data_IF_499086861275
#
_entry.id   IF_499086861275
#
_cell.length_a   1.000
_cell.length_b   1.000
_cell.length_c   1.000
_cell.angle_alpha   90.00
_cell.angle_beta   90.00
_cell.angle_gamma   90.00
#
_symmetry.space_group_name_H-M   'P 1'
#
loop_
_entity.id
_entity.type
_entity.pdbx_description
1 polymer ?
#
# COMPACT_ATOMS: atom_id res chain seq x y z
N UNK A 1 71.45 -4.51 -55.54
CA UNK A 1 71.54 -3.88 -54.66
C UNK A 1 71.21 -2.55 -54.08
N UNK A 2 70.15 -3.02 -52.82
CA UNK A 2 69.94 -2.05 -52.35
C UNK A 2 69.85 -2.19 -50.76
N UNK A 3 70.77 -1.34 -50.23
CA UNK A 3 71.23 -1.06 -49.02
C UNK A 3 69.96 -0.16 -48.61
N UNK A 4 69.35 -0.49 -47.16
CA UNK A 4 68.37 -0.15 -46.72
C UNK A 4 68.98 0.03 -45.21
N UNK A 5 69.10 1.11 -45.04
CA UNK A 5 70.06 1.35 -43.42
C UNK A 5 69.02 1.04 -41.96
N UNK A 6 69.37 0.34 -41.01
CA UNK A 6 68.50 0.26 -40.37
C UNK A 6 68.66 1.06 -38.88
N UNK A 7 67.90 2.34 -38.91
CA UNK A 7 68.04 3.27 -37.61
C UNK A 7 67.92 2.83 -36.00
N UNK A 8 68.31 2.51 -35.13
CA UNK A 8 68.98 2.48 -34.28
C UNK A 8 68.27 3.57 -33.51
N UNK A 9 66.99 3.71 -32.99
CA UNK A 9 66.64 4.53 -32.01
C UNK A 9 67.25 4.42 -31.13
N UNK A 10 67.45 5.61 -30.19
CA UNK A 10 68.39 5.81 -28.90
C UNK A 10 67.65 5.76 -27.82
N UNK A 11 67.44 4.32 -26.90
CA UNK A 11 66.49 4.23 -25.69
C UNK A 11 67.76 5.22 -24.62
N UNK A 12 67.39 6.32 -24.26
CA UNK A 12 67.56 7.19 -22.86
C UNK A 12 66.89 5.49 -21.74
N UNK A 13 68.38 5.43 -21.04
CA UNK A 13 67.87 4.52 -20.11
C UNK A 13 67.65 5.57 -18.87
N UNK A 14 66.40 5.92 -19.06
CA UNK A 14 65.42 6.26 -17.76
C UNK A 14 65.52 5.37 -16.74
N UNK A 15 66.57 5.84 -15.67
CA UNK A 15 66.61 5.33 -14.17
C UNK A 15 65.68 5.68 -13.43
N UNK A 16 64.72 4.66 -13.36
CA UNK A 16 63.43 4.39 -12.66
C UNK A 16 63.74 4.14 -11.05
N UNK A 17 63.60 4.67 -10.31
CA UNK A 17 63.07 4.21 -8.48
C UNK A 17 62.70 2.92 -8.61
N UNK A 18 62.74 1.72 -8.69
CA UNK A 18 61.49 0.75 -8.38
C UNK A 18 60.46 1.06 -7.98
N UNK A 19 59.12 1.31 -8.13
CA UNK A 19 57.88 1.81 -7.53
C UNK A 19 57.79 1.08 -6.00
N UNK A 20 57.95 1.98 -4.96
CA UNK A 20 57.45 0.97 -3.79
C UNK A 20 56.54 0.41 -3.67
N UNK A 21 56.11 -0.89 -3.51
CA UNK A 21 55.37 -1.41 -3.31
C UNK A 21 54.47 -0.80 -1.99
N UNK A 22 53.32 -0.66 -2.25
CA UNK A 22 52.38 0.02 -0.80
C UNK A 22 51.91 -1.74 -0.56
N UNK A 23 52.62 -2.12 0.42
CA UNK A 23 52.15 -3.14 1.62
C UNK A 23 50.34 -2.93 1.61
N UNK A 24 49.45 -3.27 0.78
CA UNK A 24 48.23 -3.54 0.62
C UNK A 24 47.58 -4.93 1.09
N UNK A 25 49.09 -5.76 1.46
CA UNK A 25 48.59 -6.97 2.25
C UNK A 25 47.82 -7.21 3.28
N UNK A 26 47.73 -6.57 4.25
CA UNK A 26 47.30 -6.47 5.64
C UNK A 26 45.90 -5.77 5.18
N UNK A 27 45.77 -5.10 4.77
CA UNK A 27 44.28 -4.32 4.61
C UNK A 27 43.67 -5.48 3.31
N UNK A 28 43.80 -6.21 2.38
CA UNK A 28 43.61 -7.06 1.97
C UNK A 28 43.15 -8.46 2.73
N UNK A 29 43.57 -8.38 3.45
CA UNK A 29 43.50 -10.13 4.51
C UNK A 29 42.21 -9.52 5.23
N UNK A 30 42.05 -8.34 5.91
CA UNK A 30 41.50 -8.32 7.07
C UNK A 30 40.11 -7.88 6.48
N UNK A 31 40.40 -7.02 5.11
CA UNK A 31 38.74 -6.98 4.08
C UNK A 31 38.26 -8.74 3.62
N UNK A 32 39.47 -9.67 3.50
CA UNK A 32 38.71 -10.93 2.77
C UNK A 32 38.00 -11.65 4.38
N UNK A 33 39.22 -11.46 5.74
CA UNK A 33 38.39 -12.44 6.53
C UNK A 33 36.88 -11.63 7.37
N UNK A 34 36.86 -10.49 6.87
CA UNK A 34 35.78 -9.88 7.33
C UNK A 34 34.22 -9.89 6.28
N UNK A 35 34.90 -10.37 5.42
CA UNK A 35 33.98 -10.71 4.28
C UNK A 35 33.44 -12.30 4.24
N UNK A 36 34.45 -12.94 4.53
CA UNK A 36 34.26 -14.21 5.09
C UNK A 36 33.69 -14.61 6.55
N UNK A 37 33.79 -13.82 7.12
CA UNK A 37 33.00 -13.77 8.53
C UNK A 37 31.52 -13.43 8.52
N UNK A 38 31.41 -12.30 7.22
CA UNK A 38 29.74 -11.80 6.75
C UNK A 38 29.00 -12.96 6.32
N UNK A 39 30.12 -13.69 5.47
CA UNK A 39 28.90 -14.65 4.41
C UNK A 39 28.68 -15.87 5.35
N UNK A 40 29.71 -16.19 5.82
CA UNK A 40 29.55 -17.72 6.99
C UNK A 40 28.36 -17.24 7.69
N UNK A 41 28.56 -16.09 8.49
CA UNK A 41 27.48 -15.37 9.51
C UNK A 41 26.08 -15.06 8.57
N UNK A 42 25.95 -14.86 7.31
CA UNK A 42 25.05 -14.41 6.21
C UNK A 42 24.08 -16.29 6.22
N UNK A 43 25.08 -16.88 5.50
CA UNK A 43 24.21 -18.12 5.56
C UNK A 43 24.06 -19.39 6.35
N UNK A 44 24.50 -19.28 8.14
CA UNK A 44 23.96 -19.43 9.52
C UNK A 44 22.82 -19.21 9.52
N UNK A 45 22.36 -17.97 9.59
CA UNK A 45 21.24 -17.25 9.80
C UNK A 45 20.53 -17.62 8.41
N UNK A 46 20.40 -17.31 7.25
CA UNK A 46 19.49 -18.05 5.94
C UNK A 46 19.32 -19.80 6.45
N UNK A 47 20.12 -20.52 6.93
CA UNK A 47 19.86 -21.47 7.18
C UNK A 47 18.45 -21.78 8.78
N UNK A 48 18.04 -20.59 9.26
CA UNK A 48 17.14 -20.83 9.61
C UNK A 48 15.75 -21.01 9.34
N UNK A 49 15.01 -22.12 9.90
CA UNK A 49 13.81 -22.48 8.78
C UNK A 49 12.95 -20.79 8.44
N UNK A 50 12.66 -20.04 9.37
CA UNK A 50 11.64 -19.01 9.01
C UNK A 50 12.27 -18.17 8.56
N UNK A 51 14.17 -17.79 8.34
CA UNK A 51 14.51 -17.18 7.88
C UNK A 51 14.85 -17.33 6.02
N UNK A 52 14.65 -18.61 6.25
CA UNK A 52 14.47 -19.33 4.77
C UNK A 52 13.08 -19.41 4.12
N UNK A 53 12.24 -19.57 4.92
CA UNK A 53 10.58 -19.33 4.48
C UNK A 53 10.26 -17.75 3.94
N UNK A 54 10.84 -16.82 4.85
CA UNK A 54 10.69 -15.45 4.27
C UNK A 54 11.34 -15.37 2.85
N UNK A 55 12.82 -15.52 2.75
CA UNK A 55 13.69 -15.75 1.55
C UNK A 55 12.80 -16.08 0.60
N UNK A 56 12.18 -17.34 0.59
CA UNK A 56 11.49 -18.56 -0.81
C UNK A 56 10.10 -17.27 -0.66
N UNK A 57 9.95 -16.79 0.38
CA UNK A 57 8.41 -16.39 -0.23
C UNK A 57 8.55 -14.67 -0.96
N UNK A 58 10.28 -14.30 -0.51
CA UNK A 58 10.60 -12.58 -1.28
C UNK A 58 10.60 -13.23 -2.60
N UNK A 59 11.89 -14.09 -2.93
CA UNK A 59 12.14 -14.50 -4.18
C UNK A 59 10.97 -14.99 -5.06
N UNK A 60 9.91 -15.76 -4.45
CA UNK A 60 8.50 -16.11 -5.12
C UNK A 60 7.30 -14.70 -5.35
N UNK A 61 7.77 -13.74 -4.84
CA UNK A 61 7.11 -12.67 -4.74
C UNK A 61 7.50 -11.76 -6.08
N UNK A 62 8.62 -11.82 -5.77
CA UNK A 62 9.65 -11.07 -7.31
C UNK A 62 9.80 -11.67 -8.19
N UNK A 63 9.64 -12.77 -8.46
CA UNK A 63 9.51 -13.56 -9.64
C UNK A 63 8.38 -13.60 -10.62
N UNK A 64 6.92 -13.39 -9.47
CA UNK A 64 5.72 -13.28 -9.79
C UNK A 64 5.29 -11.82 -9.89
N UNK A 65 6.19 -10.90 -10.69
CA UNK A 65 6.10 -9.40 -10.57
C UNK A 65 5.32 -8.70 -9.46
N UNK A 66 5.55 -8.88 -8.25
CA UNK A 66 5.04 -8.43 -6.81
C UNK A 66 4.87 -7.23 -6.96
N UNK A 67 6.13 -6.59 -7.03
CA UNK A 67 6.47 -5.10 -7.13
C UNK A 67 5.53 -4.39 -8.42
N UNK A 68 5.67 -5.07 -9.85
CA UNK A 68 4.82 -4.27 -10.43
C UNK A 68 3.58 -4.41 -10.36
N UNK A 69 3.01 -5.18 -9.66
CA UNK A 69 1.40 -5.50 -9.38
C UNK A 69 0.98 -4.57 -8.56
N UNK A 70 2.05 -3.90 -7.07
CA UNK A 70 1.88 -3.23 -6.22
C UNK A 70 1.72 -1.95 -6.82
N UNK A 71 2.78 -1.52 -7.77
CA UNK A 71 2.87 -0.08 -8.69
C UNK A 71 1.79 -0.10 -9.56
N UNK A 72 1.18 -1.21 -9.98
CA UNK A 72 -0.49 -1.23 -10.53
C UNK A 72 -1.61 -0.78 -10.04
N UNK A 73 -1.53 -1.57 -8.83
CA UNK A 73 -2.46 -1.38 -7.78
C UNK A 73 -2.32 0.20 -7.53
N UNK A 74 -1.31 0.90 -7.11
CA UNK A 74 -1.16 1.94 -6.81
C UNK A 74 -1.75 2.96 -7.65
N UNK A 75 -1.19 2.93 -8.95
CA UNK A 75 -1.71 3.59 -10.38
C UNK A 75 -3.21 3.82 -9.76
N UNK A 76 -4.13 2.53 -10.11
CA UNK A 76 -5.32 2.78 -10.23
C UNK A 76 -5.56 3.28 -8.94
N UNK A 77 -5.33 3.00 -7.82
CA UNK A 77 -6.12 3.31 -6.69
C UNK A 77 -6.03 4.86 -6.74
N UNK A 78 -4.41 6.01 -7.42
CA UNK A 78 -4.44 6.98 -7.01
C UNK A 78 -5.44 7.48 -8.48
N UNK A 79 -5.61 7.05 -9.87
CA UNK A 79 -7.01 7.30 -10.33
C UNK A 79 -8.36 7.38 -10.43
N UNK A 80 -8.78 6.48 -9.23
CA UNK A 80 -9.91 6.09 -8.35
C UNK A 80 -9.95 6.94 -7.76
N UNK A 81 -9.66 7.88 -6.72
CA UNK A 81 -9.58 9.35 -5.80
C UNK A 81 -10.27 10.11 -6.23
N UNK A 82 -9.74 10.58 -7.43
CA UNK A 82 -10.65 11.61 -8.36
C UNK A 82 -12.15 11.37 -8.80
N UNK A 83 -12.53 10.19 -9.16
CA UNK A 83 -14.05 9.79 -8.91
C UNK A 83 -15.03 9.71 -7.72
N UNK A 84 -13.78 8.69 -6.52
CA UNK A 84 -14.37 9.11 -5.05
C UNK A 84 -14.22 10.39 -4.64
N UNK A 85 -13.60 11.03 -4.85
CA UNK A 85 -13.85 12.58 -4.50
C UNK A 85 -14.92 13.62 -5.36
N UNK A 86 -15.04 13.54 -6.28
CA UNK A 86 -16.16 14.01 -6.86
C UNK A 86 -17.71 13.09 -6.34
N UNK A 87 -18.18 12.18 -6.21
CA UNK A 87 -18.72 11.08 -5.42
C UNK A 87 -19.06 11.87 -4.20
N UNK A 88 -17.58 12.21 -3.52
CA UNK A 88 -17.93 12.96 -2.23
C UNK A 88 -18.40 13.90 -1.71
N UNK A 89 -17.80 14.63 -2.82
CA UNK A 89 -18.30 16.15 -3.14
C UNK A 89 -19.49 16.24 -3.32
N UNK A 90 -20.36 15.61 -4.20
CA UNK A 90 -21.56 15.61 -4.91
C UNK A 90 -22.42 15.08 -3.52
N UNK A 91 -22.03 13.89 -2.97
CA UNK A 91 -22.69 13.61 -1.32
C UNK A 91 -22.90 14.78 -0.50
N UNK A 92 -21.52 15.69 -0.16
CA UNK A 92 -21.35 17.19 0.68
C UNK A 92 -22.67 18.16 -0.10
N UNK A 93 -22.45 17.99 -1.47
CA UNK A 93 -23.48 19.04 -2.00
C UNK A 93 -24.93 19.09 -1.83
N UNK A 94 -25.45 17.26 -1.93
CA UNK A 94 -26.82 17.01 -1.47
C UNK A 94 -26.87 17.26 0.13
N UNK A 95 -26.22 16.99 0.74
CA UNK A 95 -26.38 17.12 2.62
C UNK A 95 -26.44 18.42 2.75
N UNK A 96 -25.62 19.68 1.87
CA UNK A 96 -25.75 21.12 2.42
C UNK A 96 -27.07 21.33 1.73
N UNK A 97 -27.40 21.48 0.51
CA UNK A 97 -28.48 21.21 -0.18
C UNK A 97 -29.51 21.05 0.78
N UNK A 98 -30.07 19.78 1.56
CA UNK A 98 -30.86 19.62 2.05
C UNK A 98 -31.24 20.88 3.78
N UNK A 99 -29.91 21.64 3.64
CA UNK A 99 -29.57 21.71 5.07
C UNK A 99 -29.03 23.11 5.20
N UNK A 100 -29.44 23.49 4.60
CA UNK A 100 -29.27 25.54 3.75
C UNK A 100 -28.43 25.92 5.23
N UNK A 101 -29.58 26.11 6.57
CA UNK A 101 -28.78 26.35 7.92
C UNK A 101 -27.35 26.31 8.00
N UNK A 102 -26.96 25.08 8.09
CA UNK A 102 -25.57 24.32 8.17
C UNK A 102 -24.98 24.84 7.20
N UNK A 103 -25.40 25.28 5.81
CA UNK A 103 -24.87 26.04 4.55
C UNK A 103 -23.97 27.41 4.82
N UNK A 104 -24.98 28.09 5.83
CA UNK A 104 -24.88 29.47 6.51
C UNK A 104 -24.19 28.96 7.69
N UNK A 105 -23.77 28.79 8.16
CA UNK A 105 -22.88 28.09 9.10
C UNK A 105 -21.52 27.82 8.55
N UNK A 106 -20.95 27.30 8.15
CA UNK A 106 -19.84 27.05 7.18
C UNK A 106 -19.37 28.56 6.85
N UNK A 107 -20.49 29.02 5.92
CA UNK A 107 -19.68 30.41 5.26
C UNK A 107 -19.51 31.39 6.43
N UNK A 108 -20.53 31.26 6.96
CA UNK A 108 -19.97 32.59 8.17
C UNK A 108 -18.55 32.21 9.34
N UNK A 109 -18.31 30.68 9.66
CA UNK A 109 -16.90 30.32 9.97
C UNK A 109 -15.96 30.60 8.91
N UNK A 110 -16.03 30.10 7.94
CA UNK A 110 -15.14 30.60 6.65
C UNK A 110 -14.72 31.48 6.68
N UNK A 111 -15.52 33.00 6.69
CA UNK A 111 -15.70 34.27 6.78
C UNK A 111 -15.37 34.67 8.03
N UNK A 112 -15.32 34.20 9.00
CA UNK A 112 -14.63 34.56 10.66
C UNK A 112 -13.01 33.92 10.60
N UNK A 113 -12.86 32.80 9.80
CA UNK A 113 -11.54 32.05 10.13
C UNK A 113 -10.35 32.24 9.61
N UNK A 114 -10.67 32.85 8.28
CA UNK A 114 -9.40 32.81 6.97
C UNK A 114 -9.66 34.43 6.71
N UNK A 115 -8.42 34.93 7.08
CA UNK A 115 -7.83 36.18 6.85
C UNK A 115 -7.63 37.08 5.42
N UNK A 116 -7.72 36.00 4.90
CA UNK A 116 -7.88 36.25 3.07
C UNK A 116 -8.36 36.51 2.35
N UNK A 117 -8.92 37.28 2.14
CA UNK A 117 -10.27 36.96 1.07
C UNK A 117 -10.10 36.59 0.18
N UNK A 118 -9.08 36.24 -0.33
CA UNK A 118 -9.10 35.26 -1.84
C UNK A 118 -9.64 33.73 -1.70
N UNK A 119 -9.09 33.66 -0.46
CA UNK A 119 -8.78 31.92 0.01
C UNK A 119 -10.73 31.63 0.42
N UNK A 120 -11.37 32.89 0.79
CA UNK A 120 -12.23 32.76 1.66
C UNK A 120 -13.45 32.61 0.40
N UNK A 121 -13.38 33.36 -0.17
CA UNK A 121 -13.88 33.93 -1.95
C UNK A 121 -13.89 32.33 -2.80
N UNK A 122 -12.60 32.02 -2.61
CA UNK A 122 -12.71 30.67 -3.65
C UNK A 122 -13.44 29.45 -2.85
N UNK A 123 -13.46 29.20 -1.82
CA UNK A 123 -13.67 28.16 -0.70
C UNK A 123 -15.35 28.65 -0.67
N UNK A 124 -16.01 29.97 -0.72
CA UNK A 124 -17.28 29.83 -0.76
C UNK A 124 -17.90 29.87 -2.39
N UNK A 125 -17.25 29.80 -3.26
CA UNK A 125 -17.43 29.66 -4.47
C UNK A 125 -17.74 27.71 -4.77
N UNK A 126 -16.53 27.40 -4.56
CA UNK A 126 -16.41 25.72 -4.32
C UNK A 126 -17.37 25.14 -3.87
N UNK A 127 -17.96 25.76 -2.38
CA UNK A 127 -18.85 24.91 -2.02
C UNK A 127 -20.40 25.52 -2.40
N UNK A 128 -20.15 26.16 -3.10
CA UNK A 128 -21.51 26.54 -4.00
C UNK A 128 -21.89 26.01 -5.10
N UNK A 129 -20.49 25.59 -6.28
CA UNK A 129 -20.29 24.84 -6.69
C UNK A 129 -20.68 23.34 -6.87
N UNK A 130 -20.26 23.18 -5.21
CA UNK A 130 -20.70 21.62 -5.16
C UNK A 130 -22.73 21.70 -4.81
N UNK A 131 -22.68 22.84 -4.27
CA UNK A 131 -24.59 22.34 -4.14
C UNK A 131 -25.14 22.57 -4.96
N UNK A 132 -25.01 23.47 -6.49
CA UNK A 132 -25.93 23.93 -7.54
C UNK A 132 -25.00 22.62 -8.72
N UNK A 133 -23.81 22.20 -8.63
CA UNK A 133 -23.65 20.91 -9.64
C UNK A 133 -23.68 19.56 -8.89
N UNK A 134 -24.25 19.34 -7.81
CA UNK A 134 -24.31 18.28 -7.26
C UNK A 134 -24.58 17.02 -8.21
N UNK A 135 -26.10 17.11 -8.90
CA UNK A 135 -26.19 16.00 -9.97
C UNK A 135 -25.62 15.41 -10.64
N UNK A 136 -25.13 16.27 -11.41
CA UNK A 136 -24.56 16.42 -12.60
C UNK A 136 -22.94 15.89 -12.17
N UNK A 137 -22.26 16.35 -11.32
CA UNK A 137 -20.62 15.47 -10.80
C UNK A 137 -20.85 14.72 -9.77
N UNK A 138 -22.31 14.29 -9.40
CA UNK A 138 -22.65 13.22 -8.50
C UNK A 138 -23.05 12.09 -9.73
N UNK A 139 -23.44 12.28 -10.54
CA UNK A 139 -23.43 10.89 -11.96
C UNK A 139 -22.71 10.74 -12.41
N UNK A 140 -21.54 12.09 -12.68
CA UNK A 140 -20.30 11.38 -13.87
C UNK A 140 -19.86 10.77 -12.89
N UNK A 141 -19.54 10.96 -11.69
CA UNK A 141 -18.74 11.00 -10.87
C UNK A 141 -18.69 9.86 -10.50
N UNK A 142 -20.43 9.72 -10.22
CA UNK A 142 -20.29 7.88 -9.47
C UNK A 142 -20.37 6.81 -11.08
N UNK A 143 -20.48 7.35 -12.25
CA UNK A 143 -20.17 6.28 -13.39
C UNK A 143 -19.10 6.14 -13.96
N UNK A 144 -18.18 7.01 -13.93
CA UNK A 144 -16.52 7.03 -13.40
C UNK A 144 -15.99 6.01 -12.12
N UNK A 145 -16.67 6.44 -11.17
CA UNK A 145 -16.51 5.51 -9.71
C UNK A 145 -16.41 3.85 -10.33
N UNK A 146 -17.91 3.73 -10.64
CA UNK A 146 -18.21 2.43 -10.30
C UNK A 146 -16.89 1.64 -11.92
N UNK A 147 -16.96 2.23 -12.89
CA UNK A 147 -15.89 2.19 -14.12
C UNK A 147 -14.64 1.61 -13.63
N UNK A 148 -14.09 2.85 -12.56
CA UNK A 148 -12.57 2.26 -12.25
C UNK A 148 -12.91 1.80 -11.53
N UNK A 149 -13.34 1.46 -9.95
CA UNK A 149 -13.59 0.71 -9.45
C UNK A 149 -13.88 -0.62 -9.49
N UNK A 150 -14.97 -1.11 -10.73
CA UNK A 150 -14.92 -2.51 -10.85
C UNK A 150 -13.36 -3.07 -12.05
N UNK A 151 -12.99 -1.81 -12.68
CA UNK A 151 -11.23 -2.30 -12.82
C UNK A 151 -10.45 -2.47 -11.86
N UNK A 152 -10.04 -1.56 -11.19
CA UNK A 152 -9.20 -1.99 -10.03
C UNK A 152 -9.47 -3.09 -9.02
N UNK A 153 -10.48 -3.53 -8.70
CA UNK A 153 -11.43 -4.69 -8.10
C UNK A 153 -10.53 -6.23 -9.21
N UNK A 154 -10.60 -5.56 -10.60
CA UNK A 154 -10.22 -7.10 -11.69
C UNK A 154 -9.07 -6.71 -11.55
N UNK A 155 -7.94 -6.17 -11.07
CA UNK A 155 -6.46 -6.09 -11.06
C UNK A 155 -6.20 -6.55 -9.95
N UNK A 156 -6.70 -6.19 -8.83
CA UNK A 156 -6.48 -6.25 -7.00
C UNK A 156 -6.67 -7.92 -7.13
N UNK A 157 -7.90 -9.04 -7.79
CA UNK A 157 -7.96 -9.63 -7.91
C UNK A 157 -6.93 -10.44 -8.76
N UNK A 158 -6.65 -10.13 -9.84
CA UNK A 158 -5.79 -11.14 -10.15
C UNK A 158 -3.95 -10.70 -10.07
N UNK A 159 -4.05 -9.86 -9.57
CA UNK A 159 -2.22 -9.83 -8.21
C UNK A 159 -2.64 -10.50 -7.29
N UNK A 160 -3.63 -10.80 -6.68
CA UNK A 160 -3.52 -11.57 -5.55
C UNK A 160 -3.72 -13.14 -6.01
N UNK A 161 -4.51 -13.29 -7.76
CA UNK A 161 -3.92 -14.84 -7.80
C UNK A 161 -2.90 -14.88 -8.39
N UNK A 162 -2.20 -14.10 -8.97
CA UNK A 162 -0.44 -14.33 -9.59
C UNK A 162 -0.07 -14.83 -8.42
N UNK A 163 0.02 -14.01 -7.45
CA UNK A 163 0.60 -14.54 -6.46
C UNK A 163 0.34 -15.81 -5.68
N UNK A 164 -1.39 -16.20 -5.74
CA UNK A 164 -1.71 -17.41 -4.97
C UNK A 164 -1.19 -18.98 -5.53
N UNK A 165 -1.46 -18.98 -6.90
CA UNK A 165 -1.35 -19.60 -7.88
C UNK A 165 -0.39 -20.87 -8.04
N UNK A 166 -0.22 -22.56 -7.67
CA UNK A 166 0.94 -22.41 -7.70
C UNK A 166 1.40 -22.72 -8.63
N UNK A 167 1.07 -22.94 -10.13
CA UNK A 167 1.76 -22.41 -11.75
C UNK A 167 1.64 -20.76 -12.31
N UNK A 168 2.76 -20.23 -12.36
CA UNK A 168 2.26 -18.84 -13.04
C UNK A 168 1.55 -19.33 -14.85
N UNK A 169 1.71 -19.78 -15.24
CA UNK A 169 0.67 -19.91 -16.49
C UNK A 169 -0.68 -20.36 -16.25
N UNK A 170 -1.64 -19.70 -17.02
CA UNK A 170 -3.00 -19.65 -16.90
C UNK A 170 -3.23 -21.08 -17.75
N UNK A 171 -4.05 -21.69 -16.95
CA UNK A 171 -4.61 -22.80 -17.50
C UNK A 171 -5.93 -22.56 -18.11
N UNK A 172 -6.14 -23.01 -19.24
CA UNK A 172 -7.33 -22.82 -20.32
C UNK A 172 -8.34 -22.65 -19.29
N UNK A 173 -8.72 -23.71 -18.53
CA UNK A 173 -9.87 -23.92 -17.92
C UNK A 173 -10.23 -22.32 -16.49
N UNK A 174 -9.08 -21.82 -17.02
CA UNK A 174 -9.55 -20.28 -16.00
C UNK A 174 -9.88 -19.08 -17.19
N UNK A 175 -10.45 -19.38 -18.27
CA UNK A 175 -11.23 -18.69 -19.23
C UNK A 175 -12.30 -18.43 -18.92
N UNK A 176 -12.80 -17.25 -18.23
CA UNK A 176 -14.15 -16.93 -17.88
C UNK A 176 -15.16 -15.88 -19.12
N UNK A 177 -16.38 -16.28 -19.24
CA UNK A 177 -16.84 -15.02 -19.82
C UNK A 177 -16.71 -13.53 -19.24
N UNK A 178 -16.22 -12.22 -20.42
CA UNK A 178 -15.71 -11.21 -20.19
C UNK A 178 -17.12 -10.35 -18.92
N UNK A 179 -18.30 -11.01 -18.96
CA UNK A 179 -19.70 -10.28 -18.58
C UNK A 179 -19.60 -11.28 -16.94
N UNK A 180 -19.16 -12.45 -16.69
CA UNK A 180 -19.06 -12.84 -15.62
C UNK A 180 -18.37 -12.26 -14.55
N UNK A 181 -17.16 -12.41 -15.19
CA UNK A 181 -15.70 -11.36 -14.74
C UNK A 181 -16.19 -10.63 -13.50
N UNK A 182 -16.89 -9.81 -15.13
CA UNK A 182 -16.88 -8.07 -14.27
C UNK A 182 -18.04 -8.14 -13.13
N UNK A 183 -18.99 -9.15 -13.26
CA UNK A 183 -20.52 -8.92 -12.79
C UNK A 183 -19.67 -9.35 -10.92
N UNK A 184 -18.61 -10.59 -11.22
CA UNK A 184 -18.48 -11.10 -9.88
C UNK A 184 -17.53 -9.83 -9.79
N UNK A 185 -16.19 -8.88 -10.10
CA UNK A 185 -15.99 -7.55 -10.04
C UNK A 185 -16.34 -6.59 -9.37
N UNK A 186 -17.83 -6.51 -9.56
CA UNK A 186 -18.81 -5.77 -9.30
C UNK A 186 -19.17 -6.13 -7.84
N UNK A 187 -19.48 -7.35 -7.97
CA UNK A 187 -20.44 -8.03 -6.82
C UNK A 187 -18.95 -8.08 -5.01
N UNK A 188 -17.83 -8.16 -5.69
CA UNK A 188 -16.72 -8.14 -4.79
C UNK A 188 -16.58 -6.22 -4.39
N UNK A 189 -15.75 -5.73 -5.34
CA UNK A 189 -16.01 -4.40 -5.08
C UNK A 189 -17.32 -4.15 -4.08
N UNK A 190 -18.37 -4.38 -3.97
CA UNK A 190 -19.69 -4.11 -2.92
C UNK A 190 -18.70 -4.85 -1.38
N UNK A 191 -18.99 -6.28 -1.77
CA UNK A 191 -18.49 -6.29 -0.49
C UNK A 191 -17.01 -6.02 0.17
N UNK A 192 -16.59 -5.20 -0.80
CA UNK A 192 -15.39 -4.31 0.17
C UNK A 192 -15.34 -3.40 0.42
N UNK A 193 -16.77 -2.44 -0.11
CA UNK A 193 -16.75 -1.16 0.58
C UNK A 193 -17.92 -1.61 1.89
N UNK A 194 -18.43 -2.92 1.88
CA UNK A 194 -19.25 -3.25 3.12
C UNK A 194 -18.38 -3.75 4.30
N UNK A 195 -16.90 -4.61 3.76
CA UNK A 195 -16.08 -5.04 4.29
C UNK A 195 -15.57 -3.59 5.59
N UNK A 196 -15.11 -2.70 4.52
CA UNK A 196 -14.73 -1.17 4.92
C UNK A 196 -15.76 -0.50 6.06
N UNK A 197 -16.64 -0.18 5.63
CA UNK A 197 -17.77 -0.09 6.35
C UNK A 197 -17.71 -0.47 8.12
N UNK A 198 -17.92 -1.69 7.61
CA UNK A 198 -17.83 -2.63 9.05
C UNK A 198 -16.95 -2.82 10.22
N UNK A 199 -15.30 -2.48 9.18
CA UNK A 199 -14.12 -2.29 9.62
C UNK A 199 -14.02 -0.73 10.82
N UNK A 200 -14.04 0.17 9.98
CA UNK A 200 -14.33 1.22 10.40
C UNK A 200 -15.37 1.62 11.33
N UNK A 201 -16.50 0.94 11.55
CA UNK A 201 -17.93 1.11 12.25
C UNK A 201 -17.18 0.32 13.80
N UNK A 202 -16.56 -0.56 13.77
CA UNK A 202 -15.99 -1.42 14.88
C UNK A 202 -14.73 -0.51 15.55
N UNK A 203 -13.95 -0.25 14.78
CA UNK A 203 -12.81 0.65 14.96
C UNK A 203 -13.46 2.39 15.81
N UNK A 204 -14.33 3.21 15.32
CA UNK A 204 -15.32 3.81 15.73
C UNK A 204 -16.18 3.44 17.19
N UNK A 205 -16.65 2.68 16.98
CA UNK A 205 -17.54 2.53 18.02
C UNK A 205 -16.58 2.01 19.62
N UNK A 206 -15.79 1.18 18.91
CA UNK A 206 -14.30 0.31 19.79
C UNK A 206 -13.72 1.74 20.82
N UNK A 207 -13.55 2.45 19.95
CA UNK A 207 -13.01 4.06 20.26
C UNK A 207 -13.70 4.96 21.66
N UNK A 208 -14.96 5.13 21.04
CA UNK A 208 -16.15 5.92 21.64
C UNK A 208 -16.66 4.92 22.99
N UNK A 209 -17.05 3.95 22.45
CA UNK A 209 -17.11 3.07 23.71
C UNK A 209 -15.78 2.94 25.07
N UNK A 210 -14.41 2.61 24.42
CA UNK A 210 -13.39 3.43 25.37
C UNK A 210 -13.30 4.47 26.35
N UNK A 211 -13.56 5.74 25.59
CA UNK A 211 -13.69 6.47 26.42
C UNK A 211 -14.93 6.86 27.34
N UNK A 212 -16.03 6.13 27.06
CA UNK A 212 -17.01 6.76 27.78
C UNK A 212 -17.19 5.56 29.10
N UNK A 213 -16.38 4.17 28.80
CA UNK A 213 -15.83 3.53 30.04
C UNK A 213 -14.63 4.19 31.18
N UNK A 214 -13.87 4.49 30.14
CA UNK A 214 -12.69 5.53 30.95
C UNK A 214 -13.44 6.48 31.71
N UNK A 215 -14.04 7.17 31.13
CA UNK A 215 -15.05 8.79 31.91
C UNK A 215 -15.78 8.40 32.73
N UNK A 216 -17.08 7.20 32.74
CA UNK A 216 -17.66 6.71 33.46
C UNK A 216 -17.08 6.65 34.83
N UNK A 217 -16.17 5.25 34.89
CA UNK A 217 -15.22 4.68 35.69
C UNK A 217 -14.61 5.96 36.72
N UNK A 218 -14.40 7.10 35.93
CA UNK A 218 -13.22 8.17 36.36
C UNK A 218 -12.10 7.52 36.62
N UNK A 219 -11.77 6.93 35.27
CA UNK A 219 -10.42 5.93 35.29
C UNK A 219 -9.34 7.19 34.56
N UNK A 220 -9.88 8.24 34.63
CA UNK A 220 -8.98 9.26 33.96
C UNK A 220 -7.69 9.24 34.61
N UNK A 221 -7.58 9.21 36.01
CA UNK A 221 -6.24 9.82 36.81
C UNK A 221 -5.51 8.76 37.27
N UNK A 222 -6.06 7.55 36.57
CA UNK A 222 -4.99 6.30 36.87
C UNK A 222 -4.29 5.59 35.74
N UNK A 223 -2.67 6.41 35.90
CA UNK A 223 -1.77 6.43 35.06
C UNK A 223 -1.42 5.11 34.83
N UNK A 224 -1.31 4.15 35.27
CA UNK A 224 -0.89 3.01 35.15
C UNK A 224 -1.84 1.59 34.40
N UNK A 225 -3.28 2.38 34.20
CA UNK A 225 -3.96 1.50 33.32
C UNK A 225 -4.08 2.25 31.84
N UNK A 226 -3.23 3.11 31.39
CA UNK A 226 -3.30 3.98 30.15
C UNK A 226 -2.36 2.76 29.22
N UNK A 227 -1.80 1.89 29.36
CA UNK A 227 -1.12 0.92 28.51
C UNK A 227 -2.20 -0.20 28.14
N UNK A 228 -2.72 -0.38 29.10
CA UNK A 228 -3.86 -1.35 28.79
C UNK A 228 -5.06 -1.11 28.08
N UNK A 229 -5.62 0.09 28.24
CA UNK A 229 -6.02 0.53 27.12
C UNK A 229 -6.13 0.66 25.76
N UNK A 230 -4.73 1.08 25.66
CA UNK A 230 -3.87 1.10 24.25
C UNK A 230 -3.93 -0.12 23.61
N UNK A 231 -3.55 -1.21 24.65
CA UNK A 231 -3.43 -2.60 23.91
C UNK A 231 -4.58 -3.23 23.60
N UNK A 232 -5.99 -2.92 24.36
CA UNK A 232 -7.12 -3.83 23.89
C UNK A 232 -7.48 -2.73 22.36
N UNK A 233 -6.98 -1.10 22.19
CA UNK A 233 -7.56 -0.43 21.34
C UNK A 233 -6.81 -1.46 19.91
N UNK A 234 -5.68 -1.42 19.98
CA UNK A 234 -4.38 -2.04 19.55
C UNK A 234 -5.35 -2.97 19.00
N UNK A 235 -5.74 -4.06 20.21
CA UNK A 235 -6.54 -5.70 19.62
C UNK A 235 -7.14 -5.58 18.73
N UNK A 236 -8.33 -4.28 18.85
CA UNK A 236 -9.31 -4.29 18.27
C UNK A 236 -9.19 -3.52 16.83
N UNK A 237 -8.20 -2.73 16.43
CA UNK A 237 -7.78 -2.37 15.21
C UNK A 237 -7.13 -4.19 14.36
N UNK A 238 -6.34 -4.59 15.06
CA UNK A 238 -5.71 -5.45 14.44
C UNK A 238 -6.88 -6.34 14.28
N UNK A 239 -8.01 -6.90 14.82
CA UNK A 239 -8.97 -7.15 14.92
C UNK A 239 -9.74 -6.83 13.17
N UNK A 240 -10.05 -5.96 13.12
CA UNK A 240 -10.77 -4.97 12.46
C UNK A 240 -10.37 -5.58 10.77
N UNK A 241 -8.50 -5.04 11.15
CA UNK A 241 -7.68 -5.55 10.03
C UNK A 241 -8.10 -7.31 9.48
N UNK A 242 -7.84 -7.86 10.21
CA UNK A 242 -8.00 -9.09 10.46
C UNK A 242 -9.10 -9.59 9.32
N UNK A 243 -10.36 -9.15 10.05
CA UNK A 243 -11.52 -9.00 8.69
C UNK A 243 -11.46 -8.92 7.61
N UNK A 244 -10.81 -7.87 7.20
CA UNK A 244 -10.91 -7.25 5.64
C UNK A 244 -9.62 -7.94 5.40
N UNK A 245 -8.82 -7.99 5.65
CA UNK A 245 -8.04 -8.87 4.95
C UNK A 245 -8.36 -10.60 4.85
N UNK A 246 -8.81 -11.21 5.74
CA UNK A 246 -9.58 -12.29 5.79
C UNK A 246 -10.98 -12.45 4.42
N UNK A 247 -11.46 -11.17 4.53
CA UNK A 247 -12.80 -11.07 3.43
C UNK A 247 -11.48 -11.27 1.79
N UNK A 248 -10.78 -10.67 1.90
CA UNK A 248 -9.76 -10.25 0.44
C UNK A 248 -9.23 -11.63 0.44
N UNK A 249 -8.73 -12.10 1.29
CA UNK A 249 -8.14 -13.22 0.79
C UNK A 249 -8.97 -14.61 0.53
N UNK A 250 -10.42 -14.57 1.42
CA UNK A 250 -11.26 -15.54 1.22
C UNK A 250 -12.02 -15.59 -0.18
N UNK A 251 -12.39 -14.04 -0.12
CA UNK A 251 -13.58 -14.00 -1.64
C UNK A 251 -12.55 -13.54 -3.23
N UNK A 252 -11.89 -12.82 -2.98
CA UNK A 252 -11.51 -12.54 -4.20
C UNK A 252 -10.50 -13.61 -4.68
N UNK A 253 -10.08 -14.51 -4.43
CA UNK A 253 -9.29 -15.90 -5.14
C UNK A 253 -10.21 -17.12 -5.16
N UNK A 254 -10.52 -17.32 -6.66
CA UNK A 254 -11.56 -18.53 -7.15
C UNK A 254 -11.05 -19.61 -6.55
N UNK A 255 -10.25 -20.08 -6.66
CA UNK A 255 -9.89 -21.47 -5.81
C UNK A 255 -9.61 -21.27 -4.50
N UNK A 256 -10.46 -21.96 -3.25
CA UNK A 256 -10.05 -21.27 -2.17
C UNK A 256 -8.48 -21.89 -1.77
N UNK A 257 -7.59 -20.73 -0.78
CA UNK A 257 -6.85 -21.52 -0.44
C UNK A 257 -6.54 -22.24 0.65
N UNK A 258 -5.62 -23.05 1.60
CA UNK A 258 -5.62 -23.71 2.34
C UNK A 258 -5.97 -23.10 3.54
N UNK A 259 -6.96 -23.79 4.70
CA UNK A 259 -7.20 -23.09 5.36
C UNK A 259 -6.23 -22.81 6.64
N UNK A 260 -5.10 -23.08 6.78
CA UNK A 260 -3.84 -22.75 7.19
C UNK A 260 -3.52 -21.70 6.86
N UNK A 261 -3.58 -21.54 5.52
CA UNK A 261 -2.16 -20.51 5.21
C UNK A 261 -3.08 -18.75 4.85
N UNK A 262 -5.03 -19.17 4.82
CA UNK A 262 -5.79 -18.10 4.97
C UNK A 262 -5.60 -17.54 6.07
N UNK A 263 -5.50 -18.24 7.03
CA UNK A 263 -5.55 -17.76 8.50
C UNK A 263 -4.29 -17.16 9.01
N UNK A 264 -3.22 -17.86 8.71
CA UNK A 264 -1.92 -16.89 8.90
C UNK A 264 -1.53 -16.14 8.33
N UNK A 265 -1.88 -16.21 6.65
CA UNK A 265 -1.33 -14.94 5.92
C UNK A 265 -2.48 -13.55 6.15
N UNK A 266 -3.29 -14.05 6.66
CA UNK A 266 -4.42 -12.96 7.37
C UNK A 266 -3.92 -11.98 8.29
N UNK A 267 -3.23 -12.65 9.18
CA UNK A 267 -2.89 -12.40 10.67
C UNK A 267 -1.67 -11.72 10.00
N UNK A 268 -0.61 -12.15 9.31
CA UNK A 268 0.28 -11.32 9.17
C UNK A 268 0.03 -10.24 8.44
N UNK A 269 -1.21 -9.89 7.25
CA UNK A 269 -1.34 -8.88 7.18
C UNK A 269 -2.48 -8.43 7.74
N UNK A 270 -2.64 -8.42 8.72
CA UNK A 270 -3.27 -7.88 9.88
C UNK A 270 -2.42 -7.19 11.09
N UNK A 271 -1.46 -7.49 11.28
CA UNK A 271 -0.11 -6.63 12.05
C UNK A 271 0.56 -5.77 11.27
N UNK A 272 0.43 -6.08 10.02
CA UNK A 272 1.83 -4.89 9.20
C UNK A 272 0.78 -3.81 9.15
#
# INVERSE_FOLDING_TARGET
MTQENEIKRPTQDLEHEPIKQLDNSEKGGKVSQALETVTTTAEKVQRQPVIAHLIRATERFNDRLGNQFGAAITYFSFLSMIPILMVSFAAGGFVLASHPMLLQDIFDKILQNISDPTLAATLKNTINTAVQQRTTVGLVGLAVALYSGINWMGNLREAIRAQSRDVWERSPQDQEKFWVKYLRDFISLIGLLIALIVTLSITSVAGSAQQMIISALHLNSIEWLKPTWRLIGLAISIFANYLLFFWIFWRLPRHRPRKKALIRGTFLAAIG
#
